data_IF_990826596826
#
_entry.id   IF_990826596826
#
_cell.length_a   1.000
_cell.length_b   1.000
_cell.length_c   1.000
_cell.angle_alpha   90.00
_cell.angle_beta   90.00
_cell.angle_gamma   90.00
#
_symmetry.space_group_name_H-M   'P 1'
#
loop_
_entity.id
_entity.type
_entity.pdbx_description
1 polymer ?
#
# COMPACT_ATOMS: atom_id res chain seq x y z
N UNK A 1 27.99 11.55 7.20
CA UNK A 1 28.16 10.40 8.26
C UNK A 1 28.52 9.10 7.89
N UNK A 2 29.40 8.44 7.77
CA UNK A 2 29.80 6.95 7.21
C UNK A 2 28.99 5.83 8.28
N UNK A 3 28.73 4.60 7.76
CA UNK A 3 28.19 3.92 8.47
C UNK A 3 28.55 2.44 7.85
N UNK A 4 29.06 1.89 9.18
CA UNK A 4 30.15 0.21 8.99
C UNK A 4 28.54 -0.84 9.65
N UNK A 5 28.66 -1.74 8.42
CA UNK A 5 28.00 -3.01 8.82
C UNK A 5 28.48 -3.83 9.95
N UNK A 6 27.74 -4.29 10.75
CA UNK A 6 28.74 -5.15 11.74
C UNK A 6 28.15 -6.28 11.78
N UNK A 7 27.13 -6.74 10.56
CA UNK A 7 26.15 -7.87 10.65
C UNK A 7 27.00 -9.28 10.30
N UNK A 8 27.98 -9.14 9.81
CA UNK A 8 28.43 -10.41 9.12
C UNK A 8 29.58 -10.99 10.00
N UNK A 9 29.97 -9.94 10.90
CA UNK A 9 31.20 -10.21 12.20
C UNK A 9 29.63 -10.63 13.32
N UNK A 10 29.03 -10.03 13.38
CA UNK A 10 27.81 -10.77 14.17
C UNK A 10 27.48 -12.42 14.02
N UNK A 11 26.97 -12.32 12.62
CA UNK A 11 26.47 -13.58 12.21
C UNK A 11 27.70 -14.59 12.78
N UNK A 12 29.21 -14.52 12.31
CA UNK A 12 29.88 -15.46 12.64
C UNK A 12 30.56 -15.65 13.83
N UNK A 13 30.41 -14.82 14.72
CA UNK A 13 30.49 -14.80 16.23
C UNK A 13 29.39 -15.64 16.54
N UNK A 14 27.87 -15.15 16.83
CA UNK A 14 26.37 -16.03 16.81
C UNK A 14 27.09 -17.36 16.69
N UNK A 15 26.99 -18.00 15.52
CA UNK A 15 27.12 -19.10 14.88
C UNK A 15 28.42 -20.00 15.37
N UNK A 16 29.63 -19.40 15.57
CA UNK A 16 30.54 -19.86 16.30
C UNK A 16 30.52 -20.51 17.74
N UNK A 17 30.17 -19.17 18.52
CA UNK A 17 29.44 -19.93 19.96
C UNK A 17 28.36 -20.75 19.69
N UNK A 18 27.81 -20.91 18.89
CA UNK A 18 26.71 -22.18 19.04
C UNK A 18 27.19 -23.65 18.90
N UNK A 19 28.13 -23.38 17.67
CA UNK A 19 29.54 -24.54 17.48
C UNK A 19 29.98 -25.01 18.71
N UNK A 20 30.77 -24.09 19.83
CA UNK A 20 31.28 -23.99 20.70
C UNK A 20 30.79 -24.70 21.78
N UNK A 21 29.31 -24.83 21.68
CA UNK A 21 28.49 -24.79 22.51
C UNK A 21 28.25 -26.63 22.35
N UNK A 22 28.30 -26.94 21.12
CA UNK A 22 27.93 -28.09 20.82
C UNK A 22 28.85 -29.13 20.88
N UNK A 23 30.34 -28.49 20.46
CA UNK A 23 31.42 -29.43 20.86
C UNK A 23 31.79 -29.90 22.48
N UNK A 24 31.07 -28.78 23.17
CA UNK A 24 31.43 -28.95 25.15
C UNK A 24 30.29 -29.90 25.15
N UNK A 25 29.36 -29.98 24.64
CA UNK A 25 28.14 -30.76 25.21
C UNK A 25 27.78 -32.58 24.41
N UNK A 26 28.28 -33.08 23.69
CA UNK A 26 29.34 -33.97 23.23
C UNK A 26 30.00 -34.63 24.24
N UNK A 27 31.14 -34.34 25.11
CA UNK A 27 32.01 -34.79 25.55
C UNK A 27 31.68 -34.86 27.09
N UNK A 28 30.51 -34.82 27.50
CA UNK A 28 29.72 -34.68 28.90
C UNK A 28 29.00 -36.11 29.39
N UNK A 29 28.86 -36.58 28.09
CA UNK A 29 26.92 -37.84 27.86
C UNK A 29 27.68 -38.79 27.97
N UNK A 30 29.12 -39.14 27.88
CA UNK A 30 29.16 -40.84 27.98
C UNK A 30 28.41 -41.99 29.24
N UNK A 31 28.62 -41.11 30.28
CA UNK A 31 28.36 -42.20 31.52
C UNK A 31 27.34 -41.43 32.82
N UNK A 32 26.68 -40.94 33.00
CA UNK A 32 25.58 -40.75 33.74
C UNK A 32 23.96 -39.69 33.17
N UNK A 33 23.42 -40.61 32.77
CA UNK A 33 21.87 -40.95 33.00
C UNK A 33 20.94 -39.61 32.84
N UNK A 34 20.87 -39.57 31.15
CA UNK A 34 19.46 -38.87 30.81
C UNK A 34 18.29 -39.07 31.33
N UNK A 35 18.31 -38.26 32.56
CA UNK A 35 16.93 -38.50 33.33
C UNK A 35 16.71 -37.18 33.29
N UNK A 36 15.78 -36.66 32.24
CA UNK A 36 15.04 -35.52 32.77
C UNK A 36 16.17 -33.81 32.81
N UNK A 37 15.83 -32.81 31.79
CA UNK A 37 14.48 -32.72 30.88
C UNK A 37 14.98 -32.27 29.28
N UNK A 38 14.84 -32.08 28.56
CA UNK A 38 14.80 -32.11 27.24
C UNK A 38 14.52 -30.35 27.05
N UNK A 39 14.26 -29.69 28.20
CA UNK A 39 13.34 -28.44 27.72
C UNK A 39 14.79 -27.10 28.66
N UNK A 40 16.37 -27.81 27.77
CA UNK A 40 17.15 -26.35 27.42
C UNK A 40 17.28 -26.27 25.86
N UNK A 41 16.26 -27.53 24.72
CA UNK A 41 16.23 -26.90 23.89
C UNK A 41 15.80 -25.46 23.06
N UNK A 42 14.85 -24.32 24.40
CA UNK A 42 14.82 -22.86 24.29
C UNK A 42 15.58 -22.19 23.90
N UNK A 43 17.01 -22.59 24.04
CA UNK A 43 18.24 -21.31 24.45
C UNK A 43 17.75 -20.24 23.13
N UNK A 44 16.51 -19.78 23.00
CA UNK A 44 16.01 -18.92 22.32
C UNK A 44 14.98 -18.27 23.44
N UNK A 45 14.71 -17.49 23.69
CA UNK A 45 14.38 -17.10 24.78
C UNK A 45 13.00 -16.78 23.76
N UNK A 46 11.54 -17.42 24.54
CA UNK A 46 10.30 -17.94 23.78
C UNK A 46 9.98 -17.33 22.95
N UNK A 47 10.35 -17.53 21.78
CA UNK A 47 9.83 -16.83 20.31
C UNK A 47 8.51 -17.34 20.66
N UNK A 48 7.57 -16.59 21.62
CA UNK A 48 6.12 -17.02 20.81
C UNK A 48 5.92 -16.86 19.52
N UNK A 49 6.50 -17.88 18.51
CA UNK A 49 6.07 -18.60 17.34
C UNK A 49 4.50 -18.48 17.08
N UNK A 50 4.02 -18.00 18.39
CA UNK A 50 2.18 -18.10 17.94
C UNK A 50 2.19 -16.89 18.25
N UNK A 51 2.79 -15.78 17.20
CA UNK A 51 2.32 -14.14 16.94
C UNK A 51 1.86 -14.44 15.65
N UNK A 52 0.13 -15.09 15.51
CA UNK A 52 -0.38 -15.02 14.41
C UNK A 52 -0.39 -13.27 14.53
N UNK A 53 -0.25 -13.09 12.67
CA UNK A 53 -0.05 -11.65 12.52
C UNK A 53 -1.60 -11.35 12.75
N UNK A 54 -1.23 -9.74 12.95
CA UNK A 54 -2.50 -8.63 13.13
C UNK A 54 -3.93 -9.10 12.58
N UNK A 55 -4.63 -9.48 12.98
CA UNK A 55 -5.68 -9.59 11.77
C UNK A 55 -6.08 -8.44 10.91
N UNK A 56 -5.74 -7.43 10.97
CA UNK A 56 -5.76 -6.16 10.03
C UNK A 56 -4.74 -6.05 9.09
N UNK A 57 -3.49 -6.92 9.13
CA UNK A 57 -2.55 -6.86 8.28
C UNK A 57 -2.98 -7.50 6.78
N UNK A 58 -4.24 -8.35 6.65
CA UNK A 58 -4.39 -8.56 5.60
C UNK A 58 -5.04 -7.23 4.39
N UNK A 59 -6.14 -6.87 5.45
CA UNK A 59 -6.78 -5.59 5.24
C UNK A 59 -5.78 -4.16 4.90
N UNK A 60 -4.34 -4.27 5.93
CA UNK A 60 -3.53 -3.62 4.99
C UNK A 60 -2.84 -3.62 3.38
N UNK A 61 -2.66 -5.34 3.20
CA UNK A 61 -1.90 -5.86 2.08
C UNK A 61 -3.34 -5.76 1.15
N UNK A 62 -4.28 -5.53 1.27
CA UNK A 62 -5.35 -5.19 0.33
C UNK A 62 -5.68 -3.69 0.44
N UNK A 63 -5.29 -2.72 0.87
CA UNK A 63 -5.63 -1.13 0.84
C UNK A 63 -4.06 -0.98 0.14
N UNK A 64 -3.24 -1.67 -0.05
CA UNK A 64 -1.80 -1.58 -0.80
C UNK A 64 -2.06 -1.86 -1.93
N UNK A 65 -2.53 -2.99 -2.57
CA UNK A 65 -2.67 -3.30 -3.87
C UNK A 65 -3.79 -2.43 -4.15
N UNK A 66 -5.11 -1.90 -3.75
CA UNK A 66 -5.86 -0.86 -3.82
C UNK A 66 -5.19 0.58 -4.56
N UNK A 67 -4.51 0.56 -3.95
CA UNK A 67 -3.34 1.60 -3.95
C UNK A 67 -2.75 1.93 -5.14
N UNK A 68 -2.04 1.12 -5.31
CA UNK A 68 -1.48 0.51 -6.57
C UNK A 68 -2.25 0.86 -8.15
N UNK A 69 -3.42 0.36 -7.77
CA UNK A 69 -3.94 0.00 -8.92
C UNK A 69 -4.67 1.77 -9.34
N UNK A 70 -5.33 2.33 -8.08
CA UNK A 70 -5.72 3.68 -7.83
C UNK A 70 -4.52 4.58 -8.80
N UNK A 71 -3.26 4.20 -8.17
CA UNK A 71 -2.40 5.02 -9.41
C UNK A 71 -2.30 4.72 -10.95
N UNK A 72 -2.56 3.75 -11.59
CA UNK A 72 -2.05 3.22 -12.59
C UNK A 72 -3.28 3.69 -13.24
N UNK A 73 -4.65 3.33 -12.83
CA UNK A 73 -6.08 3.86 -13.25
C UNK A 73 -6.16 5.73 -13.24
N UNK A 74 -4.92 6.22 -13.14
CA UNK A 74 -4.99 7.71 -12.62
C UNK A 74 -4.04 8.29 -14.07
N UNK A 75 -3.48 7.42 -14.44
CA UNK A 75 -2.69 7.20 -15.57
C UNK A 75 -3.13 7.28 -16.60
N UNK A 76 -3.77 5.79 -16.43
CA UNK A 76 -4.40 5.67 -17.69
C UNK A 76 -5.55 7.11 -17.82
N UNK A 77 -6.09 7.20 -16.93
CA UNK A 77 -7.33 8.54 -16.65
C UNK A 77 -6.77 9.72 -17.07
N UNK A 78 -5.42 9.84 -17.29
CA UNK A 78 -4.64 11.62 -17.81
C UNK A 78 -4.13 10.98 -19.38
N UNK A 79 -4.13 9.80 -19.36
CA UNK A 79 -3.45 9.16 -21.09
C UNK A 79 -4.53 9.57 -22.08
N UNK A 80 -5.61 9.23 -21.51
CA UNK A 80 -7.56 9.29 -22.01
C UNK A 80 -7.92 11.04 -22.08
N UNK A 81 -7.49 11.53 -21.05
CA UNK A 81 -7.87 13.09 -21.23
C UNK A 81 -6.94 14.20 -22.13
N UNK A 82 -5.58 13.64 -22.46
CA UNK A 82 -4.47 14.11 -23.19
C UNK A 82 -5.14 13.71 -25.02
N UNK A 83 -5.33 12.42 -24.75
CA UNK A 83 -6.61 11.74 -26.48
C UNK A 83 -7.12 12.71 -26.52
N UNK A 84 -7.99 12.29 -25.79
CA UNK A 84 -9.82 13.20 -26.03
C UNK A 84 -9.10 14.91 -26.07
N UNK A 85 -8.19 15.66 -25.60
CA UNK A 85 -8.20 17.33 -25.93
C UNK A 85 -7.72 17.27 -27.05
N UNK A 86 -6.52 16.52 -27.45
CA UNK A 86 -5.29 16.61 -28.58
C UNK A 86 -6.21 16.16 -29.86
N UNK A 87 -7.35 15.75 -30.03
CA UNK A 87 -8.09 15.19 -31.51
C UNK A 87 -8.29 16.08 -32.05
N UNK A 88 -8.54 16.35 -33.18
CA UNK A 88 -9.22 16.60 -34.53
C UNK A 88 -10.94 16.30 -34.53
N UNK A 89 -12.08 17.23 -34.79
CA UNK A 89 -13.48 16.76 -34.16
C UNK A 89 -13.81 16.17 -35.31
N UNK A 90 -13.59 15.44 -35.68
CA UNK A 90 -14.48 14.57 -36.44
C UNK A 90 -15.11 13.15 -36.00
N UNK A 91 -15.64 12.79 -35.61
CA UNK A 91 -16.54 11.62 -35.35
C UNK A 91 -16.15 10.16 -34.70
N UNK A 92 -15.60 10.44 -33.52
CA UNK A 92 -15.89 9.04 -32.58
C UNK A 92 -16.05 10.08 -31.03
N UNK A 93 -16.73 10.84 -30.95
CA UNK A 93 -16.87 12.16 -29.39
C UNK A 93 -17.37 10.57 -28.64
N UNK A 94 -17.74 10.12 -28.57
CA UNK A 94 -19.19 9.08 -27.25
C UNK A 94 -18.19 8.07 -27.07
N UNK A 95 -17.42 7.58 -28.03
CA UNK A 95 -16.60 6.08 -27.23
C UNK A 95 -16.02 6.54 -25.77
N UNK A 96 -15.11 7.49 -26.34
CA UNK A 96 -13.53 7.79 -25.42
C UNK A 96 -14.48 8.76 -24.64
N UNK A 97 -15.97 9.76 -24.55
CA UNK A 97 -16.08 10.29 -23.55
C UNK A 97 -16.64 8.77 -22.65
N UNK A 98 -17.44 7.88 -22.77
CA UNK A 98 -17.86 6.62 -22.40
C UNK A 98 -16.45 6.13 -21.25
N UNK A 99 -15.78 5.86 -22.43
CA UNK A 99 -14.09 5.14 -21.48
C UNK A 99 -13.75 6.14 -20.23
N UNK A 100 -13.52 7.47 -20.56
CA UNK A 100 -13.32 8.72 -19.26
C UNK A 100 -14.29 8.52 -18.16
N UNK A 101 -15.47 8.42 -18.47
CA UNK A 101 -16.85 8.33 -17.73
C UNK A 101 -16.34 7.14 -16.56
N UNK A 102 -16.71 6.06 -17.49
CA UNK A 102 -16.61 4.50 -16.89
C UNK A 102 -15.10 4.57 -16.00
N UNK A 103 -13.61 4.56 -16.52
CA UNK A 103 -12.45 5.12 -15.91
C UNK A 103 -12.70 5.82 -14.39
N UNK A 104 -13.32 7.17 -14.32
CA UNK A 104 -13.73 8.12 -13.47
C UNK A 104 -14.59 7.30 -12.56
N UNK A 105 -15.44 6.63 -12.73
CA UNK A 105 -16.35 5.82 -12.19
C UNK A 105 -15.35 4.51 -11.31
N UNK A 106 -15.15 4.09 -11.79
CA UNK A 106 -13.98 3.00 -11.24
C UNK A 106 -13.15 3.75 -10.09
N UNK A 107 -12.43 4.57 -10.58
CA UNK A 107 -11.59 5.51 -9.49
C UNK A 107 -12.10 5.69 -8.41
N UNK A 108 -13.64 6.27 -8.46
CA UNK A 108 -14.12 6.58 -7.20
C UNK A 108 -14.48 5.66 -6.55
N UNK A 109 -15.09 4.39 -7.40
CA UNK A 109 -15.34 2.91 -6.20
C UNK A 109 -14.07 2.77 -5.38
N UNK A 110 -12.81 2.36 -5.97
CA UNK A 110 -11.47 2.46 -5.23
C UNK A 110 -11.26 3.33 -3.94
N UNK A 111 -11.69 4.38 -4.42
CA UNK A 111 -11.37 5.24 -2.82
C UNK A 111 -12.34 5.06 -2.12
N UNK A 112 -13.31 4.68 -2.50
CA UNK A 112 -14.74 4.31 -1.28
C UNK A 112 -13.69 2.95 -0.98
N UNK A 113 -13.49 2.15 -1.71
CA UNK A 113 -13.14 0.64 -0.88
C UNK A 113 -11.95 0.53 0.00
N UNK A 114 -11.17 1.74 -0.62
CA UNK A 114 -9.91 1.70 0.25
C UNK A 114 -10.29 2.51 1.83
N UNK A 115 -11.15 3.63 1.49
CA UNK A 115 -11.72 4.12 3.04
C UNK A 115 -12.83 2.87 4.07
N UNK A 116 -13.50 2.20 3.22
CA UNK A 116 -13.80 1.20 4.05
C UNK A 116 -12.54 0.06 4.36
N UNK A 117 -12.03 -0.29 3.46
CA UNK A 117 -11.16 -0.87 4.79
C UNK A 117 -10.34 -0.46 5.31
N UNK A 118 -9.61 0.96 5.93
CA UNK A 118 -9.19 1.64 6.65
C UNK A 118 -10.00 1.58 7.66
N UNK A 119 -11.66 1.75 7.85
CA UNK A 119 -12.29 1.15 9.26
C UNK A 119 -12.31 0.03 9.05
N UNK A 120 -11.98 -0.89 8.39
CA UNK A 120 -11.91 -2.37 8.81
C UNK A 120 -10.88 -2.40 9.80
N UNK A 121 -9.67 -1.87 9.31
CA UNK A 121 -8.22 -1.77 10.01
C UNK A 121 -8.25 -0.91 11.50
N UNK A 122 -9.01 0.41 11.32
CA UNK A 122 -9.72 0.96 12.65
C UNK A 122 -10.24 0.07 13.54
N UNK A 123 -11.09 -0.82 12.88
CA UNK A 123 -12.27 -1.43 13.87
C UNK A 123 -11.33 -2.41 14.53
N UNK A 124 -10.18 -3.09 13.78
CA UNK A 124 -9.64 -4.01 14.34
C UNK A 124 -8.61 -3.69 15.21
N UNK A 125 -7.77 -2.38 15.42
CA UNK A 125 -7.37 -1.58 16.74
C UNK A 125 -7.96 -1.73 17.95
N UNK A 126 -9.09 -1.70 17.80
CA UNK A 126 -10.02 -1.46 19.06
C UNK A 126 -9.89 -2.69 19.99
N UNK A 127 -9.92 -4.37 19.08
CA UNK A 127 -10.11 -5.46 19.78
C UNK A 127 -8.51 -6.22 19.86
N UNK A 128 -7.70 -5.34 19.89
CA UNK A 128 -6.18 -5.34 19.63
C UNK A 128 -5.89 -5.60 21.55
N UNK A 129 -5.01 -6.68 21.46
CA UNK A 129 -5.19 -7.31 22.98
C UNK A 129 -3.69 -6.29 23.53
N UNK A 130 -2.89 -5.80 22.62
CA UNK A 130 -1.68 -4.83 23.37
C UNK A 130 -1.54 -3.68 23.29
N UNK A 131 -0.80 -2.51 23.66
CA UNK A 131 -1.33 -0.92 23.55
C UNK A 131 -0.16 -0.82 22.24
N UNK A 132 0.85 -1.34 22.07
CA UNK A 132 2.01 -1.26 21.12
C UNK A 132 1.10 -1.53 19.62
N UNK A 133 0.51 -2.69 19.88
CA UNK A 133 -0.37 -2.70 18.55
C UNK A 133 -1.25 -2.27 18.44
N UNK A 134 -2.28 -1.52 18.83
CA UNK A 134 -3.11 -0.32 18.99
C UNK A 134 -1.89 0.94 18.41
N UNK A 135 -0.96 1.14 18.80
CA UNK A 135 -0.07 2.21 18.35
C UNK A 135 0.41 2.38 16.78
N UNK A 136 0.84 0.79 16.37
CA UNK A 136 1.31 0.61 15.16
C UNK A 136 0.38 0.64 14.07
N UNK A 137 -1.11 0.32 14.23
CA UNK A 137 -2.32 0.33 13.83
C UNK A 137 -2.82 1.40 12.81
N UNK A 138 -2.78 2.34 14.60
CA UNK A 138 -2.74 3.62 14.35
C UNK A 138 -1.96 4.53 13.53
N UNK A 139 -0.63 4.86 13.71
CA UNK A 139 0.54 4.71 12.69
C UNK A 139 0.21 4.62 10.90
N UNK A 140 -0.23 2.86 10.81
CA UNK A 140 -0.64 2.79 9.86
C UNK A 140 -1.52 3.16 9.04
N UNK A 141 -2.90 3.66 9.61
CA UNK A 141 -4.36 4.02 9.30
C UNK A 141 -3.47 5.77 8.87
N UNK A 142 -2.50 6.43 9.84
CA UNK A 142 -2.26 7.67 9.50
C UNK A 142 -1.73 8.08 8.20
N UNK A 143 -0.63 6.54 7.91
CA UNK A 143 0.41 6.52 6.91
C UNK A 143 -0.63 6.53 5.74
N UNK A 144 -1.77 5.34 6.10
CA UNK A 144 -2.44 5.07 4.43
C UNK A 144 -3.43 6.12 4.34
N UNK A 145 -3.61 6.84 5.55
CA UNK A 145 -4.75 7.90 5.02
C UNK A 145 -4.20 9.10 4.29
N UNK A 146 -2.71 9.97 4.98
CA UNK A 146 -2.12 10.16 3.89
C UNK A 146 -1.68 10.22 2.59
N UNK A 147 -1.58 8.85 2.64
CA UNK A 147 -1.35 8.19 0.81
C UNK A 147 -2.80 8.79 0.24
N UNK A 148 -3.79 7.94 0.75
CA UNK A 148 -4.41 8.23 0.08
C UNK A 148 -5.48 9.43 -0.39
N UNK A 149 -5.04 10.75 0.60
CA UNK A 149 -5.51 11.96 0.62
C UNK A 149 -4.66 12.08 -0.70
N UNK A 150 -3.24 12.37 -1.10
CA UNK A 150 -2.65 12.58 -1.87
C UNK A 150 -2.92 11.92 -3.22
N UNK A 151 -3.40 11.01 -3.03
CA UNK A 151 -3.95 10.52 -4.54
C UNK A 151 -5.42 11.25 -5.20
N UNK A 152 -6.16 11.12 -3.97
CA UNK A 152 -7.51 12.14 -3.88
C UNK A 152 -7.37 13.29 -4.49
N UNK A 153 -6.27 14.05 -3.88
CA UNK A 153 -6.32 15.44 -4.71
C UNK A 153 -5.81 15.59 -5.91
N UNK A 154 -4.75 14.72 -6.03
CA UNK A 154 -4.39 14.02 -7.68
C UNK A 154 -5.52 13.86 -8.50
N UNK A 155 -6.14 13.45 -8.19
CA UNK A 155 -7.20 13.08 -9.11
C UNK A 155 -8.21 14.03 -9.33
N UNK A 156 -8.42 14.64 -8.41
CA UNK A 156 -9.58 16.09 -8.63
C UNK A 156 -9.35 17.39 -9.25
N UNK A 157 -7.73 17.27 -9.34
CA UNK A 157 -7.08 18.47 -9.81
C UNK A 157 -6.55 18.17 -11.24
N UNK A 158 -6.47 16.72 -10.76
CA UNK A 158 -6.64 16.04 -13.03
C UNK A 158 -7.98 16.34 -13.55
N UNK A 159 -8.88 15.75 -13.14
CA UNK A 159 -10.06 16.16 -13.17
C UNK A 159 -10.34 17.70 -13.23
N UNK A 160 -10.04 18.46 -12.59
CA UNK A 160 -10.62 20.14 -12.49
C UNK A 160 -9.63 20.70 -13.75
N UNK A 161 -8.39 19.95 -14.11
CA UNK A 161 -7.74 20.65 -15.32
C UNK A 161 -8.33 20.46 -16.81
N UNK A 162 -8.63 18.93 -16.78
CA UNK A 162 -9.15 18.53 -17.84
C UNK A 162 -10.54 19.21 -18.18
N UNK A 163 -11.63 19.17 -17.18
CA UNK A 163 -12.98 20.11 -17.38
C UNK A 163 -12.18 21.31 -17.86
N UNK A 164 -11.79 22.40 -17.89
CA UNK A 164 -11.43 23.69 -17.62
C UNK A 164 -11.12 24.19 -18.95
N UNK A 165 -10.18 22.81 -19.60
CA UNK A 165 -9.46 22.92 -20.81
C UNK A 165 -10.81 22.31 -21.73
N UNK A 166 -11.42 21.96 -21.65
CA UNK A 166 -12.90 21.15 -22.00
C UNK A 166 -13.69 22.57 -22.68
N UNK A 167 -14.01 23.32 -21.60
CA UNK A 167 -14.84 24.31 -21.36
C UNK A 167 -13.71 25.31 -22.22
N UNK A 168 -12.97 25.99 -21.94
CA UNK A 168 -12.11 26.40 -22.65
C UNK A 168 -12.42 25.83 -24.42
N UNK A 169 -11.91 25.21 -24.64
CA UNK A 169 -12.42 24.46 -26.24
C UNK A 169 -13.60 25.07 -26.86
N UNK A 170 -14.81 24.54 -26.03
CA UNK A 170 -15.80 24.87 -26.04
C UNK A 170 -16.50 26.58 -26.57
N UNK A 171 -15.55 27.34 -25.54
CA UNK A 171 -15.98 28.49 -25.78
C UNK A 171 -14.70 29.48 -27.05
N UNK A 172 -13.61 28.62 -27.37
CA UNK A 172 -12.90 29.06 -28.49
C UNK A 172 -13.90 28.84 -29.76
N UNK A 173 -14.47 27.46 -29.77
CA UNK A 173 -15.24 26.99 -30.74
C UNK A 173 -16.67 27.71 -30.62
N UNK A 174 -17.16 27.98 -29.95
CA UNK A 174 -18.79 28.98 -30.38
C UNK A 174 -18.25 30.63 -30.57
N UNK A 175 -17.27 31.28 -30.39
CA UNK A 175 -16.62 32.54 -30.99
C UNK A 175 -16.21 32.37 -32.69
N UNK A 176 -16.17 31.13 -33.06
CA UNK A 176 -15.98 31.45 -34.47
C UNK A 176 -17.17 30.54 -35.21
N UNK A 177 -18.15 29.62 -34.64
CA UNK A 177 -18.99 28.85 -35.34
C UNK A 177 -20.37 29.26 -34.87
N UNK A 178 -20.58 30.32 -33.89
CA UNK A 178 -21.86 31.02 -33.57
C UNK A 178 -21.87 32.15 -34.27
N UNK A 179 -22.53 31.87 -35.76
CA UNK A 179 -22.96 33.29 -36.58
C UNK A 179 -24.19 33.64 -36.06
N UNK A 180 -24.55 34.85 -35.45
CA UNK A 180 -26.32 35.54 -35.45
C UNK A 180 -26.82 35.10 -36.52
N UNK A 181 -27.64 34.17 -37.13
CA UNK A 181 -28.46 34.14 -37.90
C UNK A 181 -29.46 35.99 -38.22
N UNK A 182 -29.42 36.00 -38.99
CA UNK A 182 -30.33 37.82 -39.17
C UNK A 182 -31.60 36.90 -39.73
#
# INVERSE_FOLDING_TARGET
>A
MATRSLTEAFVLMRNNALQSRHIFGDHVHEDTVALVGRDVESGIGVYKDDAEPPRWIDALEEVNYQMMKIRDKLKELSALHDRHLNRPTFDESSLEEDEIEQTTHQLTQLFSHCQQLLSVIQQGVRHGSNPKETHLAQNVVRSVASSLQALSTSFRSSQTTYCKRLQSREEHSNKFFHVPFT
#
